data_IF_092874615928
#
_entry.id   IF_092874615928
#
_cell.length_a   1.000
_cell.length_b   1.000
_cell.length_c   1.000
_cell.angle_alpha   90.00
_cell.angle_beta   90.00
_cell.angle_gamma   90.00
#
_symmetry.space_group_name_H-M   'P 1'
#
loop_
_entity.id
_entity.type
_entity.pdbx_description
1 polymer ?
#
# COMPACT_ATOMS: atom_id res chain seq x y z
N UNK A 1 7.72 9.46 -3.74
CA UNK A 1 8.23 9.05 -3.10
C UNK A 1 7.58 10.24 -1.54
N UNK A 2 6.66 9.37 -0.88
CA UNK A 2 5.69 9.72 0.12
C UNK A 2 4.24 10.06 -0.96
N UNK A 3 3.29 10.49 -0.36
CA UNK A 3 1.77 10.57 -0.87
C UNK A 3 1.47 10.88 -2.36
N UNK A 4 2.22 10.58 -2.97
CA UNK A 4 2.44 11.27 -5.05
C UNK A 4 1.04 10.82 -5.04
N UNK A 5 0.28 12.17 -5.69
CA UNK A 5 -1.01 12.13 -6.49
C UNK A 5 -0.88 10.62 -7.85
N UNK A 6 0.22 10.10 -7.95
CA UNK A 6 0.37 9.14 -8.88
C UNK A 6 -0.18 7.58 -8.20
N UNK A 7 -0.37 7.55 -7.04
CA UNK A 7 -1.21 6.21 -6.17
C UNK A 7 0.22 4.84 -7.01
N UNK A 8 -0.81 3.92 -7.40
CA UNK A 8 -0.12 2.73 -7.62
C UNK A 8 0.05 2.50 -9.07
N UNK A 9 -0.60 3.91 -9.79
CA UNK A 9 -0.41 3.83 -11.23
C UNK A 9 0.78 3.30 -11.96
N UNK A 10 2.15 3.60 -11.38
CA UNK A 10 3.30 2.66 -11.93
C UNK A 10 3.32 1.23 -12.25
N UNK A 11 2.39 0.54 -11.11
CA UNK A 11 2.08 -0.96 -10.94
C UNK A 11 1.25 -1.29 -12.03
N UNK A 12 0.42 -0.30 -12.35
CA UNK A 12 -0.55 -0.47 -13.67
C UNK A 12 -0.03 -0.39 -14.70
N UNK A 13 0.91 0.27 -14.85
CA UNK A 13 1.62 0.69 -15.93
C UNK A 13 2.59 -0.94 -16.52
N UNK A 14 3.40 -1.01 -15.28
CA UNK A 14 4.11 -2.38 -15.48
C UNK A 14 3.35 -3.64 -15.72
N UNK A 15 2.00 -3.87 -15.60
CA UNK A 15 0.53 -4.86 -15.93
C UNK A 15 0.49 -4.46 -17.46
N UNK A 16 0.22 -3.76 -17.67
CA UNK A 16 0.12 -3.05 -18.99
C UNK A 16 1.19 -3.50 -19.93
N UNK A 17 2.15 -2.84 -19.80
CA UNK A 17 3.41 -3.14 -20.34
C UNK A 17 4.41 -4.25 -20.53
N UNK A 18 4.34 -5.04 -19.75
CA UNK A 18 4.67 -6.43 -19.34
C UNK A 18 3.96 -7.15 -18.94
N UNK A 19 4.50 -8.82 -19.13
CA UNK A 19 3.45 -10.12 -18.71
C UNK A 19 4.06 -10.20 -17.35
N UNK A 20 4.64 -9.65 -16.28
CA UNK A 20 5.15 -9.59 -15.21
C UNK A 20 3.65 -10.49 -14.30
N UNK A 21 3.43 -11.08 -13.70
CA UNK A 21 2.23 -11.77 -12.87
C UNK A 21 1.95 -10.46 -11.77
N UNK A 22 0.32 -10.12 -11.65
CA UNK A 22 -0.16 -9.19 -10.65
C UNK A 22 0.31 -9.56 -9.54
N UNK A 23 0.47 -10.49 -9.10
CA UNK A 23 0.98 -11.47 -7.84
C UNK A 23 2.23 -11.32 -7.84
N UNK A 24 3.23 -10.69 -8.60
CA UNK A 24 4.95 -10.48 -8.36
C UNK A 24 4.98 -9.08 -7.59
N UNK A 25 4.36 -8.12 -7.96
CA UNK A 25 4.23 -7.24 -7.42
C UNK A 25 3.76 -6.89 -5.84
N UNK A 26 4.79 -6.21 -5.30
CA UNK A 26 3.96 -6.06 -3.54
C UNK A 26 4.17 -4.82 -3.15
N UNK A 27 3.14 -4.23 -3.44
CA UNK A 27 3.39 -2.27 -3.02
C UNK A 27 3.44 -2.34 -1.27
N UNK A 28 4.54 -2.15 -0.62
CA UNK A 28 4.56 -1.73 0.62
C UNK A 28 4.32 -0.46 1.52
N UNK A 29 4.21 -0.19 2.52
CA UNK A 29 3.64 1.26 3.02
C UNK A 29 2.20 1.58 2.39
N UNK A 30 1.86 0.85 2.38
CA UNK A 30 0.12 1.31 1.34
C UNK A 30 -0.82 1.83 2.64
N UNK A 31 -0.17 1.76 3.49
CA UNK A 31 -1.34 2.41 4.84
C UNK A 31 -0.69 3.87 5.56
N UNK A 32 0.25 4.28 4.61
CA UNK A 32 0.41 5.97 4.71
C UNK A 32 -0.29 7.09 4.16
N UNK A 33 -1.60 6.88 3.34
CA UNK A 33 -2.09 7.36 2.93
C UNK A 33 -3.54 7.16 2.90
N UNK A 34 -4.55 7.35 3.11
CA UNK A 34 -6.15 7.28 2.66
C UNK A 34 -6.41 6.85 1.16
N UNK A 35 -5.80 7.69 0.50
CA UNK A 35 -5.91 7.48 -0.92
C UNK A 35 -5.33 6.65 -1.56
N UNK A 36 -4.35 6.17 -1.10
CA UNK A 36 -3.26 5.21 -1.27
C UNK A 36 -3.55 4.01 -1.17
N UNK A 37 -4.20 3.69 -0.01
CA UNK A 37 -4.98 2.56 0.83
C UNK A 37 -5.90 2.16 0.18
N UNK A 38 -6.73 2.87 -0.08
CA UNK A 38 -8.34 2.24 -1.12
C UNK A 38 -7.98 1.75 -2.31
N UNK A 39 -6.56 2.39 -2.76
CA UNK A 39 -6.11 1.93 -4.32
C UNK A 39 -5.29 0.63 -4.04
N UNK A 40 -4.60 0.30 -3.21
CA UNK A 40 -4.34 -1.20 -2.62
C UNK A 40 -5.03 -1.64 -2.16
N UNK A 41 -6.27 -1.70 -1.50
CA UNK A 41 -7.57 -2.35 -1.63
C UNK A 41 -8.31 -3.44 -2.89
N UNK A 42 -7.91 -2.19 -3.95
CA UNK A 42 -8.60 -2.46 -5.25
C UNK A 42 -7.58 -3.32 -5.99
N UNK A 43 -6.35 -2.80 -5.92
CA UNK A 43 -5.48 -3.99 -6.45
C UNK A 43 -5.20 -5.15 -5.85
N UNK A 44 -5.48 -5.79 -3.94
CA UNK A 44 -5.28 -6.29 -3.49
C UNK A 44 -6.65 -7.79 -4.33
N UNK A 45 -7.94 -6.77 -4.40
CA UNK A 45 -8.92 -7.04 -5.21
C UNK A 45 -9.02 -8.06 -6.60
N UNK A 46 -8.03 -7.29 -7.58
CA UNK A 46 -7.54 -7.75 -9.04
C UNK A 46 -6.90 -9.11 -9.13
N UNK A 47 -6.46 -9.05 -7.62
CA UNK A 47 -5.25 -10.45 -7.85
C UNK A 47 -3.56 -9.99 -7.24
N UNK A 48 -3.47 -8.79 -6.60
CA UNK A 48 -2.19 -8.36 -5.97
C UNK A 48 -2.00 -8.48 -4.48
N UNK A 49 -0.94 -8.31 -4.19
CA UNK A 49 -0.58 -8.54 -2.32
C UNK A 49 -0.05 -7.54 -2.18
N UNK A 50 -0.80 -6.94 -0.84
CA UNK A 50 -0.33 -5.57 -0.37
C UNK A 50 0.54 -6.12 1.14
N UNK A 51 1.17 -5.08 1.22
CA UNK A 51 2.19 -5.13 2.68
C UNK A 51 1.65 -3.84 3.22
N UNK A 52 1.15 -4.26 4.52
CA UNK A 52 0.75 -2.70 5.30
C UNK A 52 2.08 -3.24 6.59
N UNK A 53 2.25 -1.60 6.50
CA UNK A 53 3.74 -1.33 7.42
C UNK A 53 3.08 -1.27 9.03
N UNK A 54 3.95 -2.03 10.35
CA UNK A 54 3.21 -1.31 11.73
C UNK A 54 3.56 -0.57 12.15
N UNK A 55 4.68 0.03 11.94
CA UNK A 55 5.14 0.99 12.50
C UNK A 55 4.73 2.34 11.95
N UNK A 56 3.78 2.60 10.99
CA UNK A 56 2.67 3.76 10.46
C UNK A 56 1.74 3.36 11.43
N UNK A 57 1.06 4.31 12.45
CA UNK A 57 -0.11 4.57 12.94
C UNK A 57 -1.10 5.18 12.47
N UNK A 58 -0.89 6.48 11.21
CA UNK A 58 -1.80 6.74 10.86
C UNK A 58 -0.93 7.59 8.97
N UNK A 59 -2.18 7.59 8.82
CA UNK A 59 -3.93 7.58 8.70
C UNK A 59 -4.26 6.40 8.68
N UNK A 60 -4.11 5.36 8.37
CA UNK A 60 -4.53 4.04 8.57
C UNK A 60 -3.60 2.75 9.20
N UNK A 61 -4.43 2.66 10.71
CA UNK A 61 -3.42 2.12 11.73
C UNK A 61 -3.38 0.52 11.51
N UNK A 62 -2.34 -0.12 11.53
CA UNK A 62 -2.18 -1.39 10.89
C UNK A 62 -3.18 -2.56 11.51
N UNK A 63 -3.40 -2.77 12.50
CA UNK A 63 -4.63 -3.16 12.74
C UNK A 63 -6.03 -2.87 11.98
N UNK A 64 -6.29 -1.47 11.74
CA UNK A 64 -7.45 -0.76 10.68
C UNK A 64 -7.55 -1.24 9.13
N UNK A 65 -6.12 -1.33 8.57
CA UNK A 65 -5.96 -1.41 7.68
C UNK A 65 -6.25 -3.18 7.27
N UNK A 66 -5.89 -3.96 8.09
CA UNK A 66 -6.22 -5.57 8.04
C UNK A 66 -7.89 -5.42 8.30
N UNK A 67 -8.65 -5.02 9.05
CA UNK A 67 -10.25 -5.41 9.58
C UNK A 67 -10.44 -4.41 7.95
N UNK A 68 -10.25 -3.35 7.56
CA UNK A 68 -10.73 -2.71 6.50
C UNK A 68 -10.79 -3.70 5.36
N UNK A 69 -9.34 -4.21 5.00
CA UNK A 69 -9.20 -5.29 3.66
C UNK A 69 -10.18 -6.43 4.04
N UNK A 70 -10.44 -7.02 5.20
CA UNK A 70 -11.48 -7.97 5.40
C UNK A 70 -12.96 -7.93 4.83
N UNK A 71 -13.24 -6.72 5.41
CA UNK A 71 -14.56 -5.73 5.61
C UNK A 71 -14.46 -5.75 3.61
N UNK A 72 -13.45 -5.38 3.05
CA UNK A 72 -13.43 -4.94 1.54
C UNK A 72 -13.55 -6.27 0.56
N UNK A 73 -13.37 -6.99 1.17
CA UNK A 73 -13.36 -8.97 0.70
C UNK A 73 -12.09 -9.53 0.08
N UNK A 74 -11.22 -9.03 0.90
CA UNK A 74 -9.57 -9.43 0.03
C UNK A 74 -9.53 -10.47 1.06
N UNK A 75 -8.81 -11.74 0.61
CA UNK A 75 -8.46 -12.44 1.46
C UNK A 75 -7.13 -12.47 1.96
N UNK A 76 -7.29 -13.04 3.02
CA UNK A 76 -5.87 -12.83 4.21
C UNK A 76 -5.09 -13.56 3.42
N UNK A 77 -4.74 -14.03 2.54
CA UNK A 77 -3.79 -14.81 2.09
C UNK A 77 -3.17 -13.24 0.86
N UNK A 78 -3.80 -12.38 1.46
CA UNK A 78 -3.24 -11.67 0.02
C UNK A 78 -2.90 -10.21 0.86
N UNK A 79 -2.55 -10.22 1.78
CA UNK A 79 -2.65 -9.20 2.82
C UNK A 79 -1.33 -9.91 4.02
N UNK A 80 -0.45 -8.86 4.08
CA UNK A 80 0.91 -9.22 4.82
C UNK A 80 1.35 -7.93 5.48
N UNK A 81 2.09 -8.22 6.66
CA UNK A 81 2.58 -7.05 7.57
C UNK A 81 4.03 -6.95 7.31
N UNK A 82 4.47 -5.75 7.27
CA UNK A 82 6.36 -5.20 7.75
C UNK A 82 6.32 -4.62 8.57
N UNK A 83 7.80 -4.64 9.47
CA UNK A 83 7.65 -3.68 10.65
C UNK A 83 8.56 -2.35 9.69
N UNK A 84 9.40 -2.36 8.97
CA UNK A 84 10.04 -1.00 8.83
C UNK A 84 11.36 -1.00 9.71
N UNK A 85 11.37 -1.61 10.90
CA UNK A 85 11.82 -1.53 11.60
C UNK A 85 13.41 -1.24 11.66
N UNK A 86 14.12 -0.74 12.33
CA UNK A 86 15.47 -0.19 12.34
C UNK A 86 15.87 1.03 10.75
N UNK A 87 14.66 1.23 10.11
CA UNK A 87 14.67 2.15 9.24
C UNK A 87 14.61 3.67 9.71
N UNK A 88 14.44 4.72 8.95
CA UNK A 88 13.76 6.10 8.79
C UNK A 88 12.45 6.48 8.50
N UNK A 89 11.97 7.23 9.37
CA UNK A 89 10.73 7.80 9.49
C UNK A 89 10.72 9.30 8.89
N UNK A 90 11.31 9.25 7.44
CA UNK A 90 11.40 11.21 7.67
C UNK A 90 9.85 11.70 7.05
N UNK A 91 9.47 12.60 7.82
CA UNK A 91 8.52 14.12 7.74
C UNK A 91 9.32 14.93 6.76
N UNK A 92 8.13 14.41 5.61
CA UNK A 92 8.78 15.25 4.19
C UNK A 92 7.64 16.37 4.44
N UNK A 93 7.97 17.50 4.30
CA UNK A 93 7.22 18.87 3.99
C UNK A 93 7.31 19.47 2.81
N UNK A 94 6.35 19.34 2.36
CA UNK A 94 7.08 20.73 1.17
C UNK A 94 7.05 22.27 1.77
N UNK A 95 8.12 22.55 1.34
CA UNK A 95 8.39 23.96 2.22
C UNK A 95 7.06 24.93 1.45
N UNK A 96 7.09 25.46 2.20
CA UNK A 96 6.11 27.09 2.29
C UNK A 96 6.43 27.84 0.94
N UNK A 97 6.00 27.67 -0.34
CA UNK A 97 6.69 28.82 -1.62
C UNK A 97 5.44 29.40 -1.90
#
# INVERSE_FOLDING_TARGET
>A
MGSSKKGLQPLYDILEHSDVPIGKLLPTHVNRSESLFEQALAFALKGGVIDITTSIPDPVAPAEGIARAIKAGVPLSRVTLSSDGNGSQPLLTLPEI
#
